data_IF_813722204061
#
_entry.id   IF_813722204061
#
_cell.length_a   1.000
_cell.length_b   1.000
_cell.length_c   1.000
_cell.angle_alpha   90.00
_cell.angle_beta   90.00
_cell.angle_gamma   90.00
#
_symmetry.space_group_name_H-M   'P 1'
#
loop_
_entity.id
_entity.type
_entity.pdbx_description
1 polymer ?
#
# COMPACT_ATOMS: atom_id res chain seq x y z
N UNK A 1 0.09 38.46 46.80
CA UNK A 1 -0.45 39.66 46.13
C UNK A 1 0.76 40.24 45.78
N UNK A 2 0.68 40.53 43.85
CA UNK A 2 0.23 41.25 43.03
C UNK A 2 0.13 40.43 41.92
N UNK A 3 -0.59 39.76 41.56
CA UNK A 3 -0.95 39.83 40.28
C UNK A 3 -0.56 40.47 39.27
N UNK A 4 0.46 40.21 38.40
CA UNK A 4 1.12 40.77 37.08
C UNK A 4 0.60 40.03 35.24
N UNK A 5 -1.22 39.02 36.12
CA UNK A 5 -1.99 38.93 34.57
C UNK A 5 -2.19 39.97 33.94
N UNK A 6 -1.89 39.85 32.69
CA UNK A 6 -2.81 40.63 31.18
C UNK A 6 -1.87 41.99 31.00
N UNK A 7 -0.92 41.91 30.01
CA UNK A 7 -0.70 42.71 29.11
C UNK A 7 -0.15 42.29 27.60
N UNK A 8 -0.67 41.29 26.80
CA UNK A 8 -0.32 40.83 25.79
C UNK A 8 -1.40 41.15 24.96
N UNK A 9 -1.27 42.08 23.66
CA UNK A 9 -2.00 42.53 22.74
C UNK A 9 -2.76 41.25 22.13
N UNK A 10 -4.24 41.11 21.75
CA UNK A 10 -4.96 40.20 22.02
C UNK A 10 -4.68 39.92 19.74
N UNK A 11 -4.02 41.11 19.16
CA UNK A 11 -3.45 40.68 17.71
C UNK A 11 -2.85 39.53 17.57
N UNK A 12 -1.82 39.30 18.45
CA UNK A 12 -0.63 38.07 18.14
C UNK A 12 -1.33 36.63 18.64
N UNK A 13 -2.25 36.23 19.33
CA UNK A 13 -2.61 35.33 19.48
C UNK A 13 -3.83 34.03 18.51
N UNK A 14 -4.54 35.11 17.75
CA UNK A 14 -4.97 35.05 16.87
C UNK A 14 -4.72 34.40 15.43
N UNK A 15 -3.19 35.04 15.36
CA UNK A 15 -2.37 34.43 13.75
C UNK A 15 -1.80 33.46 13.94
N UNK A 16 -1.54 32.62 15.03
CA UNK A 16 -0.70 31.51 15.69
C UNK A 16 -1.51 30.20 15.71
N UNK A 17 -3.24 30.56 15.89
CA UNK A 17 -4.41 29.66 16.35
C UNK A 17 -4.77 29.64 14.37
N UNK A 18 -4.82 30.75 13.38
CA UNK A 18 -5.22 30.44 12.28
C UNK A 18 -4.13 29.99 11.29
N UNK A 19 -2.47 29.50 11.57
CA UNK A 19 -1.48 28.53 10.62
C UNK A 19 -1.82 26.83 10.99
N UNK A 20 -2.46 26.67 12.54
CA UNK A 20 -2.58 25.14 13.33
C UNK A 20 -3.65 24.89 12.88
N UNK A 21 -4.84 25.87 12.27
CA UNK A 21 -6.16 25.72 11.90
C UNK A 21 -5.55 24.98 10.19
N UNK A 22 -4.97 25.92 9.23
CA UNK A 22 -4.85 25.32 7.97
C UNK A 22 -4.09 23.87 7.76
N UNK A 23 -3.34 23.64 8.80
CA UNK A 23 -2.68 22.24 8.88
C UNK A 23 -3.48 21.19 9.08
N UNK A 24 -4.10 21.32 10.10
CA UNK A 24 -5.33 20.31 10.35
C UNK A 24 -6.59 20.38 9.67
N UNK A 25 -7.16 21.13 8.31
CA UNK A 25 -7.56 21.00 7.31
C UNK A 25 -7.04 20.37 5.94
N UNK A 26 -5.38 20.25 5.92
CA UNK A 26 -4.61 20.06 4.50
C UNK A 26 -4.71 18.39 5.12
N UNK A 27 -4.43 17.95 6.26
CA UNK A 27 -4.83 16.60 6.45
C UNK A 27 -5.73 15.85 6.60
N UNK A 28 -6.48 16.73 7.33
CA UNK A 28 -8.41 15.85 6.75
C UNK A 28 -8.87 15.90 5.42
N UNK A 29 -8.45 16.48 4.59
CA UNK A 29 -9.04 16.70 2.80
C UNK A 29 -8.26 15.23 2.00
N UNK A 30 -6.99 14.91 2.59
CA UNK A 30 -6.28 14.17 2.76
C UNK A 30 -6.72 12.41 2.94
N UNK A 31 -7.23 12.56 3.85
CA UNK A 31 -8.06 11.13 4.71
C UNK A 31 -9.53 10.90 3.89
N UNK A 32 -9.85 12.18 3.07
CA UNK A 32 -11.39 11.63 2.65
C UNK A 32 -11.25 10.87 1.66
N UNK A 33 -9.97 11.21 0.56
CA UNK A 33 -10.01 10.21 -0.70
C UNK A 33 -9.70 8.71 -0.06
N UNK A 34 -9.24 8.27 0.93
CA UNK A 34 -9.45 6.87 1.22
C UNK A 34 -10.62 6.16 1.90
N UNK A 35 -11.58 6.93 2.31
CA UNK A 35 -12.65 6.22 2.21
C UNK A 35 -13.65 5.77 1.47
N UNK A 36 -13.67 6.37 0.16
CA UNK A 36 -14.46 5.84 -1.15
C UNK A 36 -13.60 4.58 -1.68
N UNK A 37 -12.51 4.59 -1.72
CA UNK A 37 -11.93 3.00 -2.23
C UNK A 37 -11.81 2.14 -1.31
N UNK A 38 -12.25 2.16 -0.29
CA UNK A 38 -11.69 1.08 0.88
C UNK A 38 -13.45 0.06 0.40
N UNK A 39 -14.53 0.29 -0.16
CA UNK A 39 -15.82 -0.21 0.03
C UNK A 39 -16.21 -0.68 -1.22
N UNK A 40 -15.53 -0.48 -2.43
CA UNK A 40 -15.26 -1.05 -3.76
C UNK A 40 -15.02 -2.41 -4.25
N UNK A 41 -15.34 -3.36 -4.24
CA UNK A 41 -14.50 -4.53 -4.86
C UNK A 41 -13.72 -4.67 -5.60
N UNK A 42 -12.68 -4.82 -5.60
CA UNK A 42 -11.52 -3.94 -6.54
C UNK A 42 -11.02 -3.48 -7.15
N UNK A 43 -11.12 -2.94 -5.70
CA UNK A 43 -11.30 -1.02 -6.11
C UNK A 43 -9.74 -0.58 -6.06
N UNK A 44 -8.38 -1.26 -5.95
CA UNK A 44 -6.80 -1.06 -6.56
C UNK A 44 -6.77 -1.73 -7.71
N UNK A 45 -6.04 -1.41 -8.42
CA UNK A 45 -5.81 -1.87 -10.05
C UNK A 45 -4.45 -3.06 -9.53
N UNK A 46 -4.62 -4.39 -9.84
CA UNK A 46 -3.70 -5.56 -9.34
C UNK A 46 -2.83 -5.61 -10.96
N UNK A 47 -2.09 -4.24 -11.72
CA UNK A 47 -0.98 -4.92 -12.87
C UNK A 47 0.20 -5.49 -12.60
N UNK A 48 0.80 -4.98 -11.37
CA UNK A 48 2.16 -5.29 -10.78
C UNK A 48 2.10 -5.86 -9.47
N UNK A 49 3.33 -6.85 -9.28
CA UNK A 49 3.03 -7.11 -7.82
C UNK A 49 3.08 -8.66 -7.11
N UNK A 50 3.16 -8.68 -6.31
CA UNK A 50 2.40 -10.52 -5.95
C UNK A 50 1.63 -10.90 -6.16
N UNK A 51 0.66 -9.99 -5.96
CA UNK A 51 -0.66 -10.40 -6.08
C UNK A 51 -1.56 -10.07 -7.65
N UNK A 52 -0.65 -9.62 -8.37
CA UNK A 52 -0.55 -9.33 -10.10
C UNK A 52 -0.86 -11.22 -10.53
N UNK A 53 -0.21 -12.04 -10.48
CA UNK A 53 0.49 -13.61 -10.76
C UNK A 53 0.21 -13.98 -10.32
N UNK A 54 -0.35 -15.31 -10.84
CA UNK A 54 -0.91 -16.80 -10.41
C UNK A 54 -0.49 -17.96 -10.76
N UNK A 55 0.14 -18.72 -9.82
CA UNK A 55 0.14 -20.15 -10.64
C UNK A 55 -0.83 -20.63 -11.80
N UNK A 56 -0.26 -20.68 -13.02
CA UNK A 56 -0.64 -21.38 -14.09
C UNK A 56 -2.16 -22.59 -13.66
N UNK A 57 -1.43 -23.63 -12.53
CA UNK A 57 -1.57 -24.52 -11.93
C UNK A 57 -2.81 -24.72 -10.72
N UNK A 58 -1.73 -24.21 -9.94
CA UNK A 58 -2.56 -24.38 -8.30
C UNK A 58 -3.00 -22.82 -8.07
N UNK A 59 -3.24 -21.77 -9.16
CA UNK A 59 -3.64 -20.24 -9.05
C UNK A 59 -3.10 -19.32 -7.38
N UNK A 60 -1.69 -20.48 -6.57
CA UNK A 60 -1.26 -19.96 -5.56
C UNK A 60 -0.28 -18.74 -6.42
N UNK A 61 -0.33 -17.58 -5.30
CA UNK A 61 0.40 -16.79 -5.70
C UNK A 61 1.48 -16.40 -5.72
N UNK A 62 2.21 -17.21 -4.02
CA UNK A 62 3.47 -17.18 -3.77
C UNK A 62 4.18 -18.51 -4.36
N UNK A 63 6.33 -17.68 -4.29
CA UNK A 63 6.66 -19.00 -5.20
C UNK A 63 6.84 -18.82 -6.44
N UNK A 64 6.30 -18.16 -7.17
CA UNK A 64 6.28 -18.66 -8.50
C UNK A 64 7.62 -18.05 -9.72
N UNK A 65 7.48 -19.35 -10.02
CA UNK A 65 9.07 -19.00 -10.90
C UNK A 65 8.12 -18.45 -12.16
N UNK A 66 9.62 -17.13 -12.61
CA UNK A 66 8.77 -16.44 -13.46
C UNK A 66 9.84 -16.58 -15.01
N UNK A 67 10.97 -17.56 -14.87
CA UNK A 67 11.74 -17.15 -15.35
C UNK A 67 11.44 -18.01 -16.92
N UNK A 68 11.90 -17.75 -18.44
CA UNK A 68 11.33 -18.60 -19.32
C UNK A 68 9.79 -18.53 -19.30
N UNK A 69 8.79 -17.94 -18.68
CA UNK A 69 7.55 -17.32 -19.05
C UNK A 69 7.09 -18.36 -18.85
N UNK A 70 7.44 -19.46 -17.60
CA UNK A 70 6.34 -20.54 -17.29
C UNK A 70 5.65 -20.22 -16.18
N UNK A 71 5.38 -19.13 -15.35
CA UNK A 71 4.37 -18.45 -14.68
C UNK A 71 3.51 -19.32 -13.66
N UNK A 72 4.85 -20.41 -13.09
CA UNK A 72 4.23 -22.11 -12.21
C UNK A 72 4.60 -22.01 -11.14
N UNK A 73 4.54 -22.48 -9.82
CA UNK A 73 4.74 -22.57 -8.48
C UNK A 73 5.93 -23.17 -8.34
N UNK A 74 6.95 -23.22 -7.45
CA UNK A 74 8.13 -23.67 -6.96
C UNK A 74 7.72 -25.21 -7.17
N UNK A 75 6.54 -25.66 -6.31
CA UNK A 75 5.94 -26.75 -6.02
C UNK A 75 5.57 -27.92 -7.57
N UNK A 76 4.37 -27.16 -8.18
CA UNK A 76 4.24 -27.36 -9.41
C UNK A 76 5.27 -27.17 -10.67
N UNK A 77 6.64 -26.57 -10.21
CA UNK A 77 7.38 -26.94 -11.06
C UNK A 77 8.16 -28.62 -11.26
N UNK A 78 8.28 -28.57 -9.54
CA UNK A 78 9.20 -29.90 -9.57
C UNK A 78 8.16 -31.13 -10.29
N UNK A 79 6.70 -31.49 -10.00
CA UNK A 79 5.99 -32.03 -10.46
C UNK A 79 6.40 -32.20 -11.74
N UNK A 80 6.25 -31.42 -12.64
CA UNK A 80 6.05 -30.91 -13.79
C UNK A 80 7.63 -30.61 -14.94
N UNK A 81 8.59 -30.77 -13.88
CA UNK A 81 9.99 -30.78 -14.55
C UNK A 81 10.37 -31.56 -15.67
N UNK A 82 10.24 -32.98 -15.55
CA UNK A 82 10.52 -33.70 -16.06
C UNK A 82 9.82 -34.25 -17.35
N UNK A 83 8.43 -33.31 -17.41
CA UNK A 83 7.39 -33.23 -18.52
C UNK A 83 7.87 -32.21 -19.45
N UNK A 84 8.75 -31.51 -18.73
CA UNK A 84 9.32 -30.07 -19.60
C UNK A 84 10.66 -30.69 -20.03
N UNK A 85 10.97 -31.87 -20.00
CA UNK A 85 12.33 -31.81 -20.39
C UNK A 85 13.31 -31.20 -19.96
N UNK A 86 13.52 -30.84 -18.54
CA UNK A 86 13.76 -30.65 -17.52
C UNK A 86 14.67 -31.40 -16.91
N UNK A 87 16.22 -31.84 -16.95
CA UNK A 87 17.31 -32.83 -15.83
C UNK A 87 17.96 -32.90 -15.01
N UNK A 88 17.87 -32.87 -14.23
CA UNK A 88 19.06 -32.65 -12.97
C UNK A 88 20.37 -33.29 -13.53
N UNK A 89 21.13 -32.60 -14.02
CA UNK A 89 22.54 -32.57 -13.89
C UNK A 89 23.47 -32.21 -12.73
N UNK A 90 23.96 -33.22 -12.10
CA UNK A 90 24.71 -33.66 -10.85
C UNK A 90 25.94 -32.33 -10.84
#
# INVERSE_FOLDING_TARGET
MIAALAGLPPSLKLRQNQRQRQNRDFREQHQQSNMAHSNVWFSRPRNYGKGSRQCRVCAHRAGLVRKWGLDMCRQCFREKSKAMGFVKFN
#
